data_IF_592630289291
#
_entry.id   IF_592630289291
#
_cell.length_a   1.000
_cell.length_b   1.000
_cell.length_c   1.000
_cell.angle_alpha   90.00
_cell.angle_beta   90.00
_cell.angle_gamma   90.00
#
_symmetry.space_group_name_H-M   'P 1'
#
loop_
_entity.id
_entity.type
_entity.pdbx_description
1 polymer ?
#
# COMPACT_ATOMS: atom_id res chain seq x y z
N UNK A 1 -11.66 -30.27 -15.28
CA UNK A 1 -10.74 -29.12 -15.52
C UNK A 1 -11.91 -27.85 -15.29
N UNK A 2 -13.13 -27.50 -15.39
CA UNK A 2 -13.39 -26.77 -15.39
C UNK A 2 -13.72 -26.22 -13.74
N UNK A 3 -13.44 -26.82 -12.85
CA UNK A 3 -13.82 -27.02 -11.37
C UNK A 3 -12.29 -26.71 -10.96
N UNK A 4 -11.45 -26.92 -11.72
CA UNK A 4 -9.90 -26.34 -10.86
C UNK A 4 -9.52 -24.92 -11.41
N UNK A 5 -9.73 -24.82 -12.88
CA UNK A 5 -9.95 -23.33 -12.99
C UNK A 5 -10.78 -22.17 -11.81
N UNK A 6 -11.76 -22.27 -11.31
CA UNK A 6 -12.45 -21.60 -11.01
C UNK A 6 -11.71 -21.54 -9.71
N UNK A 7 -10.95 -22.44 -8.99
CA UNK A 7 -10.39 -22.81 -7.70
C UNK A 7 -9.52 -21.62 -7.83
N UNK A 8 -8.28 -21.84 -8.40
CA UNK A 8 -6.87 -21.29 -9.08
C UNK A 8 -7.43 -19.53 -9.29
N UNK A 9 -8.45 -19.43 -9.54
CA UNK A 9 -9.09 -17.78 -9.81
C UNK A 9 -8.97 -17.26 -8.64
N UNK A 10 -10.00 -18.27 -7.49
CA UNK A 10 -10.28 -17.36 -6.54
C UNK A 10 -9.16 -17.42 -5.18
N UNK A 11 -8.26 -18.05 -5.45
CA UNK A 11 -6.97 -18.01 -4.97
C UNK A 11 -5.58 -16.69 -5.28
N UNK A 12 -6.09 -16.71 -6.50
CA UNK A 12 -5.56 -15.30 -7.35
C UNK A 12 -5.63 -14.19 -6.43
N UNK A 13 -7.08 -13.70 -6.66
CA UNK A 13 -7.61 -12.59 -5.93
C UNK A 13 -7.56 -12.36 -4.63
N UNK A 14 -7.61 -13.20 -3.68
CA UNK A 14 -7.28 -13.49 -2.17
C UNK A 14 -5.96 -13.22 -2.10
N UNK A 15 -5.21 -12.73 -2.67
CA UNK A 15 -3.65 -12.49 -2.90
C UNK A 15 -3.45 -11.06 -3.38
N UNK A 16 -3.96 -11.02 -3.55
CA UNK A 16 -4.54 -9.14 -4.21
C UNK A 16 -4.90 -8.11 -3.26
N UNK A 17 -5.65 -9.06 -2.23
CA UNK A 17 -6.10 -7.60 -1.61
C UNK A 17 -6.19 -7.57 -0.20
N UNK A 18 -4.39 -7.45 0.27
CA UNK A 18 -3.90 -7.22 1.66
C UNK A 18 -2.40 -6.11 1.86
N UNK A 19 -2.50 -5.69 0.31
CA UNK A 19 -1.63 -4.40 0.54
C UNK A 19 -2.31 -3.28 0.84
N UNK A 20 -2.70 -3.23 2.41
CA UNK A 20 -3.10 -1.92 3.31
C UNK A 20 -1.87 -1.15 3.33
N UNK A 21 -1.94 -0.27 2.34
CA UNK A 21 -0.90 0.90 2.59
C UNK A 21 -1.69 1.72 3.66
N UNK A 22 -1.11 1.53 4.84
CA UNK A 22 -1.82 2.49 6.05
C UNK A 22 -1.10 3.96 6.03
N UNK A 23 -0.50 4.16 5.49
CA UNK A 23 -0.47 6.20 5.23
C UNK A 23 -1.54 6.37 5.55
N UNK A 24 -2.50 5.98 4.33
CA UNK A 24 -3.65 7.31 4.55
C UNK A 24 -3.85 7.28 6.14
N UNK A 25 -4.84 6.00 6.34
CA UNK A 25 -4.83 5.99 7.92
C UNK A 25 -4.49 7.02 8.79
N UNK A 26 -3.02 6.39 8.32
CA UNK A 26 -1.91 6.98 9.97
C UNK A 26 -1.68 8.62 9.62
N UNK A 27 -1.51 9.02 8.76
CA UNK A 27 -1.57 10.36 8.14
C UNK A 27 -3.03 11.37 8.71
N UNK A 28 -4.32 10.61 8.91
CA UNK A 28 -5.59 10.67 8.88
C UNK A 28 -5.82 11.12 10.32
N UNK A 29 -4.94 9.99 11.01
CA UNK A 29 -5.60 9.67 12.60
C UNK A 29 -4.28 11.51 13.19
N UNK A 30 -3.26 11.39 13.07
CA UNK A 30 -2.08 12.71 12.88
C UNK A 30 -2.72 13.62 13.00
N UNK A 31 -3.40 13.89 11.73
CA UNK A 31 -4.12 14.92 10.95
C UNK A 31 -2.72 16.21 9.99
N UNK A 32 -1.75 16.09 10.05
CA UNK A 32 -0.43 16.36 9.74
C UNK A 32 0.40 14.98 8.76
N UNK A 33 0.33 15.76 8.05
CA UNK A 33 1.77 15.24 6.58
C UNK A 33 3.17 15.36 7.12
N UNK A 34 3.49 14.11 7.81
CA UNK A 34 5.63 14.16 7.96
C UNK A 34 6.07 14.17 6.71
N UNK A 35 6.74 15.19 6.16
CA UNK A 35 7.72 14.92 4.87
C UNK A 35 9.25 14.92 6.22
N UNK A 36 9.85 13.38 5.80
CA UNK A 36 10.79 13.40 6.39
C UNK A 36 11.91 14.34 4.85
N UNK A 37 12.69 15.16 5.11
CA UNK A 37 13.63 15.55 4.46
C UNK A 37 15.14 15.90 5.04
N UNK A 38 15.82 15.58 4.17
CA UNK A 38 17.16 14.96 4.37
C UNK A 38 17.58 16.65 3.95
N UNK A 39 18.05 17.36 5.44
CA UNK A 39 18.72 18.85 4.93
C UNK A 39 19.85 19.09 4.77
N UNK A 40 20.77 19.61 4.01
CA UNK A 40 21.83 19.82 3.57
C UNK A 40 22.18 19.47 1.98
N UNK A 41 21.11 18.41 1.42
CA UNK A 41 21.47 18.38 -0.23
C UNK A 41 21.24 19.60 -0.90
N UNK A 42 22.07 19.83 -1.62
CA UNK A 42 21.88 21.38 -2.45
C UNK A 42 20.49 21.16 -3.67
N UNK A 43 19.77 21.92 -4.06
CA UNK A 43 19.12 22.17 -4.50
C UNK A 43 17.63 21.31 -4.24
N UNK A 44 17.69 20.46 -3.11
CA UNK A 44 16.03 20.09 -2.42
C UNK A 44 16.10 20.57 -1.07
N UNK A 45 15.04 20.89 -0.88
CA UNK A 45 14.35 21.43 -0.29
C UNK A 45 14.08 20.24 1.03
#
# INVERSE_FOLDING_TARGET
MKKTLISTAVLMVAMTGTAMAGTLETLKERGALQCGVTSGVPGFS
#
